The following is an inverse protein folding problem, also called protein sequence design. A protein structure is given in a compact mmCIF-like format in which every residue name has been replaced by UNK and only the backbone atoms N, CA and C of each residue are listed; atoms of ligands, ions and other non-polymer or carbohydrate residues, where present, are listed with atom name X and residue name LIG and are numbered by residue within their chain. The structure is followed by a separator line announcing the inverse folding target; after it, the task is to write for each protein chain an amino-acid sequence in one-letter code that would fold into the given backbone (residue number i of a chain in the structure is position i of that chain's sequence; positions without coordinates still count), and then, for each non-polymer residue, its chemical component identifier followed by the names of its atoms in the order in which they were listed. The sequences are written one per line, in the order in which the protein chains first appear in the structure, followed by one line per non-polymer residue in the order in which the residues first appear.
data_IF_592512355247
#
_entry.id   IF_592512355247
#
_cell.length_a   1.000
_cell.length_b   1.000
_cell.length_c   1.000
_cell.angle_alpha   90.00
_cell.angle_beta   90.00
_cell.angle_gamma   90.00
#
_symmetry.space_group_name_H-M   'P 1'
#
loop_
_entity.id
_entity.type
_entity.pdbx_description
1 polymer ?
#
# COMPACT_ATOMS: atom_id res chain seq x y z
N UNK A 1 -16.75 -0.10 6.38
CA UNK A 1 -15.98 0.25 4.73
C UNK A 1 -17.05 1.16 4.18
N UNK A 2 -16.58 2.24 3.71
CA UNK A 2 -17.49 3.50 3.13
C UNK A 2 -18.49 2.66 1.82
N UNK A 3 -19.53 3.34 1.91
CA UNK A 3 -20.60 2.95 0.81
C UNK A 3 -21.36 4.12 0.54
N UNK A 4 -21.12 4.32 -1.39
CA UNK A 4 -23.08 5.04 -1.87
C UNK A 4 -24.02 4.43 -1.40
N UNK A 5 -24.53 4.76 -0.63
CA UNK A 5 -26.15 4.20 -0.39
C UNK A 5 -26.97 5.28 -1.29
N UNK A 6 -28.38 4.64 -1.81
CA UNK A 6 -29.20 5.02 -2.40
C UNK A 6 -30.24 4.88 -1.59
N UNK A 7 -31.24 5.98 -1.22
CA UNK A 7 -32.65 6.00 -0.69
C UNK A 7 -33.75 5.54 -1.82
N UNK A 8 -34.78 4.67 -1.21
CA UNK A 8 -35.74 4.88 -2.23
C UNK A 8 -36.72 5.78 -2.06
N UNK A 9 -37.53 6.24 -2.65
CA UNK A 9 -38.67 7.54 -2.82
C UNK A 9 -40.00 6.37 -2.65
N UNK A 10 -41.07 7.29 -2.80
CA UNK A 10 -42.43 6.82 -2.71
C UNK A 10 -42.64 6.18 -3.82
N UNK A 11 -42.66 4.93 -3.80
CA UNK A 11 -43.11 4.05 -4.96
C UNK A 11 -41.69 3.57 -5.91
N UNK A 12 -40.72 4.10 -5.59
CA UNK A 12 -39.41 3.18 -6.15
C UNK A 12 -38.39 2.57 -4.73
N UNK A 13 -37.80 1.70 -5.20
CA UNK A 13 -37.02 0.95 -4.43
C UNK A 13 -35.75 1.55 -4.48
N UNK A 14 -34.62 1.01 -3.40
CA UNK A 14 -33.48 1.91 -3.18
C UNK A 14 -32.48 1.18 -4.85
N UNK A 15 -32.92 -0.10 -4.92
CA UNK A 15 -31.97 -0.61 -6.39
C UNK A 15 -32.74 -0.27 -7.45
N UNK A 16 -34.18 0.05 -7.87
CA UNK A 16 -34.74 0.82 -9.04
C UNK A 16 -34.32 2.17 -9.25
N UNK A 17 -34.10 2.80 -8.06
CA UNK A 17 -33.32 4.36 -7.91
C UNK A 17 -31.79 4.52 -8.12
N UNK A 18 -31.09 3.33 -7.61
CA UNK A 18 -29.78 3.33 -8.14
C UNK A 18 -29.63 3.51 -9.59
N UNK A 19 -30.63 2.11 -10.11
CA UNK A 19 -30.45 1.87 -11.31
C UNK A 19 -30.61 2.78 -12.69
N UNK A 20 -31.73 3.65 -12.14
CA UNK A 20 -32.21 5.00 -12.77
C UNK A 20 -31.92 5.94 -13.05
N UNK A 21 -30.70 6.34 -12.10
CA UNK A 21 -29.78 7.54 -11.80
C UNK A 21 -28.24 6.47 -12.41
N UNK A 22 -28.15 5.78 -12.82
CA UNK A 22 -27.20 5.50 -13.55
C UNK A 22 -27.05 5.33 -14.77
N UNK A 23 -28.52 4.84 -15.45
CA UNK A 23 -28.51 5.27 -16.61
C UNK A 23 -28.56 6.59 -17.17
N UNK A 24 -30.00 7.53 -16.51
CA UNK A 24 -29.69 8.88 -16.81
C UNK A 24 -28.42 9.36 -16.61
N UNK A 25 -27.33 8.91 -15.76
CA UNK A 25 -26.07 9.74 -15.78
C UNK A 25 -25.66 9.37 -16.57
N UNK A 26 -25.17 8.07 -17.31
CA UNK A 26 -24.44 8.03 -18.81
C UNK A 26 -25.10 8.31 -19.70
N UNK A 27 -26.25 8.48 -19.69
CA UNK A 27 -26.52 9.46 -20.75
C UNK A 27 -26.44 10.56 -21.24
N UNK A 28 -26.83 11.58 -20.15
CA UNK A 28 -26.40 12.71 -20.29
C UNK A 28 -25.03 13.04 -20.07
N UNK A 29 -24.35 12.59 -19.57
CA UNK A 29 -22.61 12.60 -19.55
C UNK A 29 -21.98 12.28 -20.60
N UNK A 30 -22.65 11.12 -21.40
CA UNK A 30 -21.85 10.80 -22.69
C UNK A 30 -21.40 11.67 -23.77
N UNK A 31 -20.41 11.82 -23.90
CA UNK A 31 -19.34 12.64 -24.49
C UNK A 31 -19.17 14.21 -24.08
N UNK A 32 -19.52 14.21 -22.89
CA UNK A 32 -19.15 15.94 -22.09
C UNK A 32 -17.69 15.47 -21.65
N UNK A 33 -16.69 16.63 -21.62
CA UNK A 33 -15.92 16.70 -21.13
C UNK A 33 -15.60 16.50 -19.35
N UNK A 34 -14.36 15.87 -19.31
CA UNK A 34 -13.94 15.76 -17.80
C UNK A 34 -14.11 17.26 -16.77
N UNK A 35 -15.15 16.38 -15.56
CA UNK A 35 -15.13 17.22 -14.30
C UNK A 35 -16.83 17.74 -15.09
N UNK A 36 -17.53 17.15 -15.83
CA UNK A 36 -18.90 17.89 -16.01
C UNK A 36 -19.41 16.43 -15.15
N UNK A 37 -20.43 17.62 -14.40
CA UNK A 37 -21.09 16.70 -13.47
C UNK A 37 -22.51 16.97 -13.70
N UNK A 38 -23.34 16.30 -12.77
CA UNK A 38 -24.74 15.93 -12.94
C UNK A 38 -25.29 15.64 -11.10
N UNK A 39 -25.94 17.14 -11.23
CA UNK A 39 -26.19 17.26 -9.60
C UNK A 39 -27.25 17.06 -9.23
N UNK A 40 -28.36 16.48 -8.02
CA UNK A 40 -29.32 17.30 -7.70
C UNK A 40 -29.81 18.47 -7.84
N UNK A 41 -29.78 19.58 -7.73
CA UNK A 41 -29.52 20.69 -7.95
C UNK A 41 -30.12 21.01 -9.31
N UNK A 42 -29.32 20.63 -10.44
CA UNK A 42 -29.42 20.35 -12.00
C UNK A 42 -30.61 19.84 -12.11
N UNK A 43 -30.77 18.32 -11.71
CA UNK A 43 -32.24 17.67 -12.08
C UNK A 43 -33.27 18.45 -11.63
N UNK A 44 -33.23 19.48 -10.63
CA UNK A 44 -34.96 20.24 -10.44
C UNK A 44 -34.91 21.19 -11.91
N UNK A 45 -34.27 21.32 -12.66
CA UNK A 45 -34.22 22.28 -13.70
C UNK A 45 -34.19 21.54 -15.11
N UNK A 46 -33.79 20.32 -15.22
CA UNK A 46 -33.58 19.73 -16.52
C UNK A 46 -34.75 18.24 -16.50
N UNK A 47 -35.38 18.04 -17.07
CA UNK A 47 -36.65 16.60 -17.08
C UNK A 47 -35.42 15.56 -17.52
N UNK A 48 -35.40 14.74 -16.52
CA UNK A 48 -34.22 13.66 -16.57
C UNK A 48 -35.48 12.04 -16.78
N UNK A 49 -35.39 11.66 -18.03
CA UNK A 49 -36.43 10.95 -18.50
C UNK A 49 -35.19 9.11 -18.29
N UNK A 50 -35.95 8.22 -17.52
CA UNK A 50 -35.36 6.94 -17.97
C UNK A 50 -35.38 6.20 -18.77
N UNK A 51 -34.83 6.02 -19.93
CA UNK A 51 -35.32 5.79 -21.24
C UNK A 51 -35.90 4.18 -20.93
N UNK A 52 -34.99 3.13 -20.25
CA UNK A 52 -36.04 2.09 -19.41
C UNK A 52 -37.56 2.21 -19.35
N UNK A 53 -38.54 2.94 -18.29
CA UNK A 53 -39.15 2.76 -17.59
C UNK A 53 -40.25 4.14 -18.28
N UNK A 54 -39.75 5.17 -18.97
CA UNK A 54 -40.48 6.55 -19.30
C UNK A 54 -40.66 7.21 -18.30
N UNK A 55 -40.15 7.11 -16.98
CA UNK A 55 -40.21 7.80 -15.80
C UNK A 55 -39.65 8.75 -15.77
N UNK A 56 -40.14 10.27 -15.26
CA UNK A 56 -38.74 11.28 -14.59
C UNK A 56 -38.19 10.68 -13.72
N UNK A 57 -37.33 11.47 -13.50
CA UNK A 57 -35.98 10.90 -12.13
C UNK A 57 -35.60 11.94 -11.46
N UNK A 58 -35.55 12.27 -10.08
CA UNK A 58 -34.94 13.51 -9.95
C UNK A 58 -33.56 12.33 -9.25
N UNK A 59 -32.41 13.13 -9.32
CA UNK A 59 -31.12 12.55 -8.64
C UNK A 59 -30.99 12.82 -7.31
N UNK A 60 -30.73 12.01 -6.58
CA UNK A 60 -30.08 12.38 -5.23
C UNK A 60 -28.57 12.07 -5.07
N UNK A 61 -27.76 12.15 -6.23
CA UNK A 61 -26.70 11.56 -6.34
C UNK A 61 -25.75 12.58 -6.75
N UNK A 62 -24.65 13.64 -7.07
CA UNK A 62 -24.00 13.60 -7.82
C UNK A 62 -22.96 12.75 -8.67
N UNK A 63 -23.09 13.06 -9.86
CA UNK A 63 -22.21 12.36 -10.78
C UNK A 63 -21.22 12.88 -11.89
N UNK A 64 -20.33 12.39 -11.61
CA UNK A 64 -19.00 13.39 -12.03
C UNK A 64 -18.20 12.48 -13.62
N UNK A 65 -17.54 13.22 -14.96
CA UNK A 65 -17.04 12.71 -15.75
C UNK A 65 -15.65 12.63 -15.25
N UNK A 66 -14.86 11.44 -15.34
CA UNK A 66 -13.81 11.13 -15.36
C UNK A 66 -12.57 11.66 -16.11
N UNK A 67 -11.46 11.24 -16.37
CA UNK A 67 -10.07 11.82 -17.16
C UNK A 67 -10.58 11.03 -18.52
N UNK A 68 -11.13 9.74 -18.58
CA UNK A 68 -10.85 9.09 -19.36
C UNK A 68 -12.91 8.53 -19.72
N UNK A 69 -13.56 9.57 -19.89
CA UNK A 69 -15.16 9.97 -19.63
C UNK A 69 -15.91 8.85 -18.89
N UNK A 70 -15.07 8.22 -18.05
CA UNK A 70 -15.78 7.03 -16.74
C UNK A 70 -16.54 7.96 -16.16
N UNK A 71 -18.17 7.62 -15.40
CA UNK A 71 -18.84 8.09 -14.60
C UNK A 71 -18.97 7.45 -13.22
N UNK A 72 -18.78 8.61 -12.02
CA UNK A 72 -18.42 8.54 -10.74
C UNK A 72 -19.71 9.25 -10.50
N UNK A 73 -20.20 8.09 -9.58
CA UNK A 73 -21.29 8.60 -8.21
C UNK A 73 -20.02 9.40 -7.13
N UNK A 74 -21.07 9.75 -6.23
CA UNK A 74 -20.37 10.62 -5.62
C UNK A 74 -21.11 10.25 -4.42
N UNK A 75 -20.34 9.79 -2.92
CA UNK A 75 -21.27 9.88 -1.93
C UNK A 75 -22.00 11.56 -1.36
N UNK A 76 -23.10 11.10 -0.97
CA UNK A 76 -24.03 12.50 -0.42
C UNK A 76 -22.91 13.38 0.90
N UNK A 77 -21.69 13.61 0.94
CA UNK A 77 -21.38 14.18 1.86
C UNK A 77 -20.54 13.49 2.83
N UNK A 78 -20.43 11.78 2.85
CA UNK A 78 -19.02 11.22 3.63
C UNK A 78 -18.13 11.97 3.11
N UNK A 79 -17.24 12.55 4.12
CA UNK A 79 -16.26 13.72 3.38
C UNK A 79 -14.90 12.03 4.24
N UNK A 80 -14.09 11.77 3.35
CA UNK A 80 -12.92 11.48 3.59
C UNK A 80 -11.71 11.78 4.64
N UNK A 81 -11.29 13.07 3.84
CA UNK A 81 -10.72 14.00 4.53
C UNK A 81 -10.60 15.20 4.31
N UNK A 82 -10.34 16.52 4.77
CA UNK A 82 -10.46 17.93 4.56
C UNK A 82 -9.12 18.60 4.93
N UNK A 83 -8.16 18.91 3.78
CA UNK A 83 -7.50 20.06 4.63
C UNK A 83 -7.01 21.30 3.34
N UNK A 84 -5.48 21.62 3.97
CA UNK A 84 -5.26 22.86 3.15
C UNK A 84 -5.12 22.27 1.68
N UNK A 85 -4.81 21.36 1.30
CA UNK A 85 -5.02 20.72 -0.14
C UNK A 85 -6.21 20.05 -1.00
N UNK A 86 -7.57 20.44 -0.28
CA UNK A 86 -8.56 20.45 -1.04
C UNK A 86 -9.67 19.44 0.20
N UNK A 87 -10.78 18.91 -0.55
CA UNK A 87 -11.34 18.21 -0.08
C UNK A 87 -11.61 16.41 -0.85
N UNK A 88 -11.58 15.86 0.42
CA UNK A 88 -11.67 13.97 -0.10
C UNK A 88 -12.88 13.80 -0.15
N UNK A 89 -13.62 13.40 -1.42
CA UNK A 89 -14.74 12.75 -1.09
C UNK A 89 -15.08 10.93 -1.47
N UNK A 90 -15.54 10.28 -0.96
CA UNK A 90 -15.73 8.85 -1.32
C UNK A 90 -16.66 8.63 -2.52
N UNK A 91 -16.34 8.07 -3.65
CA UNK A 91 -17.10 8.13 -5.14
C UNK A 91 -16.73 6.21 -5.24
N UNK A 92 -17.79 6.14 -6.19
CA UNK A 92 -18.15 4.47 -7.01
C UNK A 92 -18.21 4.58 -8.57
N UNK A 93 -18.09 3.92 -8.74
CA UNK A 93 -18.49 3.35 -10.69
C UNK A 93 -19.29 2.56 -10.44
N UNK A 94 -20.13 2.55 -11.66
CA UNK A 94 -20.96 1.64 -12.02
C UNK A 94 -20.57 0.10 -11.36
N UNK A 95 -19.73 -0.53 -11.45
CA UNK A 95 -19.18 -1.61 -11.11
C UNK A 95 -18.82 -2.11 -9.78
N UNK A 96 -19.22 -1.08 -8.88
CA UNK A 96 -19.19 -1.01 -7.64
C UNK A 96 -17.59 -0.78 -7.17
N UNK A 97 -16.51 -0.35 -8.18
CA UNK A 97 -15.45 0.04 -7.79
C UNK A 97 -15.08 0.91 -6.70
N UNK A 98 -14.43 1.76 -5.35
CA UNK A 98 -14.57 2.38 -4.65
C UNK A 98 -13.26 3.18 -5.08
N UNK A 99 -13.49 4.33 -5.07
CA UNK A 99 -12.81 5.45 -5.00
C UNK A 99 -12.59 6.79 -4.36
N UNK A 100 -11.74 7.71 -4.15
CA UNK A 100 -11.27 8.82 -3.29
C UNK A 100 -11.42 10.02 -4.12
N UNK A 101 -12.18 10.96 -4.25
CA UNK A 101 -11.92 11.66 -5.63
C UNK A 101 -11.46 13.28 -4.84
N UNK A 102 -10.28 13.70 -5.02
CA UNK A 102 -10.18 15.19 -4.26
C UNK A 102 -10.06 16.56 -5.15
N UNK A 103 -10.86 17.04 -4.85
CA UNK A 103 -10.92 18.30 -5.07
C UNK A 103 -10.78 19.17 -4.68
N UNK A 104 -10.19 20.31 -5.71
CA UNK A 104 -9.15 21.51 -5.36
C UNK A 104 -9.49 22.80 -6.18
N UNK A 105 -9.51 23.85 -5.86
CA UNK A 105 -9.93 25.28 -6.46
C UNK A 105 -8.21 25.97 -6.86
N UNK A 106 -7.48 25.06 -6.61
CA UNK A 106 -5.60 25.76 -7.00
C UNK A 106 -4.79 23.93 -6.65
N UNK A 107 -4.20 24.26 -7.49
CA UNK A 107 -2.45 23.23 -7.27
C UNK A 107 -1.93 23.84 -7.16
N UNK A 108 -0.22 23.78 -6.96
CA UNK A 108 0.81 24.28 -6.81
C UNK A 108 1.23 23.81 -8.13
N UNK A 109 1.58 24.76 -8.60
CA UNK A 109 2.37 25.00 -10.52
C UNK A 109 3.29 23.47 -9.95
N UNK A 110 4.15 23.02 -8.71
CA UNK A 110 5.20 22.65 -8.68
C UNK A 110 4.64 21.37 -8.17
N UNK A 111 3.67 20.79 -8.09
CA UNK A 111 3.29 19.42 -7.32
C UNK A 111 2.86 18.87 -8.54
N UNK A 112 4.15 17.03 -7.99
CA UNK A 112 3.85 16.26 -9.28
C UNK A 112 3.03 15.38 -8.48
N UNK A 113 2.05 15.34 -7.28
CA UNK A 113 1.34 14.34 -6.80
C UNK A 113 0.81 13.63 -7.63
N UNK A 114 -0.41 14.20 -8.51
CA UNK A 114 -1.17 13.89 -9.83
C UNK A 114 -0.04 12.28 -10.37
N UNK A 115 1.03 13.13 -10.80
CA UNK A 115 2.02 12.28 -12.07
C UNK A 115 2.53 11.53 -10.80
N UNK A 116 2.90 11.76 -9.65
CA UNK A 116 3.48 10.31 -9.05
C UNK A 116 2.51 9.39 -8.99
N UNK A 117 1.42 9.75 -8.23
CA UNK A 117 0.45 8.89 -8.17
C UNK A 117 -0.39 7.93 -9.45
N UNK A 118 -0.27 8.43 -10.44
CA UNK A 118 -0.47 8.15 -11.78
C UNK A 118 0.37 6.98 -12.72
N UNK A 119 1.93 7.26 -11.99
CA UNK A 119 2.86 6.40 -12.13
C UNK A 119 2.49 5.32 -11.26
N UNK A 120 2.74 5.13 -10.16
CA UNK A 120 2.43 4.38 -8.95
C UNK A 120 1.08 3.79 -8.93
N UNK A 121 0.55 3.80 -10.24
CA UNK A 121 -0.99 3.04 -10.41
C UNK A 121 -2.23 3.10 -9.44
N UNK A 122 -1.85 4.37 -8.57
CA UNK A 122 -2.72 5.13 -7.36
C UNK A 122 -4.23 5.44 -7.79
N UNK A 123 -3.66 6.28 -8.80
CA UNK A 123 -4.94 7.20 -9.26
C UNK A 123 -4.91 7.17 -10.75
N UNK A 124 -6.33 8.06 -11.19
CA UNK A 124 -5.96 8.70 -12.83
C UNK A 124 -5.82 9.89 -12.96
N UNK A 125 -5.47 9.81 -14.25
CA UNK A 125 -4.66 11.78 -14.22
C UNK A 125 -5.37 12.90 -14.23
N UNK A 126 -5.14 13.54 -13.64
CA UNK A 126 -5.40 15.13 -13.38
C UNK A 126 -6.55 15.38 -14.25
N UNK A 127 -7.57 15.80 -14.33
CA UNK A 127 -8.16 16.95 -14.63
C UNK A 127 -9.07 18.21 -14.30
N UNK A 128 -9.31 18.77 -15.16
CA UNK A 128 -10.22 20.02 -14.19
C UNK A 128 -11.70 20.25 -15.11
N UNK A 129 -12.64 21.01 -14.06
CA UNK A 129 -13.87 21.33 -14.93
C UNK A 129 -13.65 22.59 -15.37
N UNK A 130 -15.16 23.13 -16.33
CA UNK A 130 -15.11 24.46 -17.17
C UNK A 130 -15.07 25.66 -16.14
N UNK A 131 -15.10 25.21 -14.33
CA UNK A 131 -14.97 25.98 -13.49
C UNK A 131 -13.68 26.41 -12.90
N UNK A 132 -12.80 25.52 -13.71
CA UNK A 132 -11.45 25.67 -13.20
C UNK A 132 -11.12 24.31 -12.11
N UNK A 133 -12.39 23.91 -11.29
CA UNK A 133 -12.00 23.10 -10.08
C UNK A 133 -11.09 21.85 -10.71
N UNK A 134 -10.00 21.48 -9.95
CA UNK A 134 -9.20 20.30 -10.54
C UNK A 134 -9.37 19.42 -9.61
N UNK A 135 -9.49 18.19 -10.04
CA UNK A 135 -9.85 16.70 -10.02
C UNK A 135 -8.60 15.67 -9.79
N UNK A 136 -8.27 15.13 -8.74
CA UNK A 136 -7.63 13.85 -8.42
C UNK A 136 -7.94 12.82 -8.28
N UNK A 137 -8.24 11.93 -8.99
CA UNK A 137 -9.08 10.49 -8.64
C UNK A 137 -8.35 9.34 -8.08
N UNK A 138 -8.34 9.28 -7.00
CA UNK A 138 -7.25 8.37 -5.81
C UNK A 138 -8.18 6.73 -6.29
N UNK A 139 -7.92 5.50 -6.14
CA UNK A 139 -8.32 4.04 -5.75
C UNK A 139 -8.87 4.33 -4.10
N UNK A 140 -9.46 3.80 -3.98
CA UNK A 140 -10.09 3.86 -2.26
C UNK A 140 -8.84 2.66 -2.02
N UNK A 141 -8.04 2.66 -1.24
CA UNK A 141 -6.88 1.89 -0.87
C UNK A 141 -7.28 1.00 0.99
N UNK A 142 -8.71 1.24 1.11
CA UNK A 142 -8.73 1.03 2.34
C UNK A 142 -9.08 1.95 3.66
N UNK A 143 -8.79 1.78 4.88
CA UNK A 143 -8.69 2.57 6.31
C UNK A 143 -7.16 3.19 6.08
N UNK A 144 -7.05 3.79 6.93
CA UNK A 144 -5.86 4.78 7.33
C UNK A 144 -5.02 3.79 8.10
N UNK A 145 -3.74 3.69 8.82
CA UNK A 145 -3.16 3.13 9.68
C UNK A 145 -3.43 3.39 10.91
N UNK A 146 -3.81 5.01 11.33
CA UNK A 146 -3.97 5.14 12.51
C UNK A 146 -5.58 4.80 12.68
N UNK A 147 -6.32 5.09 11.74
CA UNK A 147 -7.61 4.63 12.37
C UNK A 147 -7.81 2.78 12.52
N UNK A 148 -6.70 1.81 11.87
CA UNK A 148 -6.37 0.61 12.35
C UNK A 148 -5.98 0.29 13.22
N UNK A 149 -5.16 1.03 14.03
CA UNK A 149 -4.61 0.95 15.14
C UNK A 149 -5.67 1.50 15.78
N UNK A 150 -6.41 2.27 15.77
CA UNK A 150 -7.38 2.60 16.85
C UNK A 150 -8.75 1.61 16.91
N UNK A 151 -8.73 1.12 16.00
CA UNK A 151 -10.13 0.33 16.33
C UNK A 151 -9.57 -1.50 16.02
N UNK A 152 -8.38 -1.53 16.87
CA UNK A 152 -7.93 -2.93 16.62
C UNK A 152 -6.93 -2.96 17.74
N UNK A 153 -6.69 -3.91 18.76
CA UNK A 153 -5.46 -4.15 19.11
C UNK A 153 -4.62 -5.69 18.83
N UNK A 154 -3.59 -5.32 18.35
CA UNK A 154 -2.34 -5.84 17.92
C UNK A 154 -1.63 -6.92 18.58
N UNK A 155 -1.89 -8.29 18.31
CA UNK A 155 -0.66 -9.20 19.05
C UNK A 155 0.37 -9.01 18.64
N UNK A 156 1.60 -9.56 19.20
CA UNK A 156 3.20 -9.37 18.61
C UNK A 156 3.33 -9.75 17.51
N UNK A 157 2.48 -10.99 17.05
CA UNK A 157 2.59 -11.63 15.80
C UNK A 157 1.97 -10.53 14.46
N UNK A 158 1.27 -10.24 15.00
CA UNK A 158 0.20 -9.02 14.10
C UNK A 158 1.05 -8.03 13.77
N UNK A 159 1.42 -7.13 15.15
CA UNK A 159 2.64 -6.19 15.02
C UNK A 159 3.64 -6.04 14.23
N UNK A 160 4.64 -7.69 14.24
CA UNK A 160 5.65 -7.84 13.26
C UNK A 160 5.14 -7.81 11.53
N UNK A 161 3.73 -8.68 11.68
CA UNK A 161 3.52 -8.77 10.35
C UNK A 161 3.11 -7.68 9.70
N UNK A 162 2.41 -6.54 10.16
CA UNK A 162 1.95 -5.47 10.24
C UNK A 162 3.38 -4.20 9.74
N UNK A 163 4.17 -4.33 10.73
CA UNK A 163 5.55 -3.63 10.09
C UNK A 163 6.44 -4.10 9.39
N UNK A 164 6.13 -5.19 8.94
CA UNK A 164 7.15 -5.67 8.06
C UNK A 164 6.50 -5.31 6.68
N UNK A 165 5.28 -5.39 6.40
CA UNK A 165 4.25 -5.09 5.13
C UNK A 165 4.26 -3.95 5.23
N UNK A 166 4.34 -2.83 6.25
CA UNK A 166 4.88 -1.20 6.06
C UNK A 166 5.99 -1.10 5.37
N UNK A 167 7.18 -1.54 6.09
CA UNK A 167 8.46 -1.54 5.61
C UNK A 167 8.57 -1.82 4.32
N UNK A 168 7.79 -2.94 3.83
CA UNK A 168 7.91 -3.54 2.59
C UNK A 168 7.09 -2.07 1.63
N UNK A 169 6.10 -1.74 1.79
CA UNK A 169 5.73 -0.50 1.42
C UNK A 169 6.55 0.39 0.74
N UNK A 170 7.56 1.09 2.02
CA UNK A 170 8.27 1.93 1.84
C UNK A 170 9.62 1.50 0.62
N UNK A 171 10.20 0.35 1.26
CA UNK A 171 11.17 -0.22 0.08
C UNK A 171 11.15 -0.38 -1.64
N UNK A 172 9.73 -1.22 -1.43
CA UNK A 172 8.49 -0.76 -3.15
C UNK A 172 8.79 0.55 -3.60
N UNK A 173 8.59 1.70 -3.05
CA UNK A 173 8.58 2.79 -3.58
C UNK A 173 9.82 3.58 -3.82
N UNK A 174 10.77 3.24 -2.61
CA UNK A 174 12.24 3.49 -2.84
C UNK A 174 13.12 2.67 -4.27
N UNK A 175 12.60 1.36 -4.62
CA UNK A 175 13.27 0.71 -5.80
C UNK A 175 12.57 0.77 -6.85
N UNK A 176 11.49 1.89 -6.59
CA UNK A 176 10.97 1.97 -8.05
C UNK A 176 9.73 0.47 -8.76
N UNK A 177 10.02 -0.46 -7.66
CA UNK A 177 9.24 -1.76 -7.98
C UNK A 177 7.59 -1.53 -7.79
N UNK A 178 6.92 -0.33 -7.39
CA UNK A 178 5.32 -0.22 -7.88
C UNK A 178 5.48 0.99 -8.97
N UNK A 179 6.43 1.42 -9.06
CA UNK A 179 6.64 2.54 -10.69
C UNK A 179 6.45 1.73 -11.73
N UNK A 180 5.28 2.37 -12.47
CA UNK A 180 5.61 1.97 -13.88
C UNK A 180 6.50 2.02 -14.98
N UNK A 181 7.38 3.19 -14.88
CA UNK A 181 8.63 4.04 -15.20
C UNK A 181 9.54 3.59 -14.34
N UNK A 182 9.55 2.35 -13.41
CA UNK A 182 10.79 2.49 -12.89
C UNK A 182 11.62 3.34 -11.79
N UNK A 183 10.69 4.24 -11.92
CA UNK A 183 11.32 5.76 -10.97
C UNK A 183 11.04 5.07 -9.44
N UNK A 184 12.26 5.52 -8.41
CA UNK A 184 12.79 5.53 -7.40
C UNK A 184 12.26 6.65 -6.63
N UNK A 185 11.64 6.79 -5.55
CA UNK A 185 10.81 7.80 -5.31
C UNK A 185 10.77 7.91 -3.59
N UNK A 186 11.07 8.92 -2.97
CA UNK A 186 10.71 9.60 -1.79
C UNK A 186 9.40 9.96 -1.41
N UNK A 187 8.91 9.16 -0.44
CA UNK A 187 7.78 10.08 0.20
C UNK A 187 7.30 11.30 0.56
N UNK A 188 8.39 11.52 1.66
CA UNK A 188 8.76 12.79 2.18
C UNK A 188 7.29 13.23 3.65
N UNK A 189 6.45 12.42 4.00
CA UNK A 189 5.43 12.57 4.75
C UNK A 189 5.10 10.98 5.29
N UNK A 190 5.98 10.23 5.42
CA UNK A 190 5.87 8.92 6.27
C UNK A 190 4.94 8.77 7.79
N UNK A 191 3.94 8.82 7.89
CA UNK A 191 3.20 8.62 9.13
C UNK A 191 1.57 7.70 9.23
N UNK A 192 0.77 7.37 10.44
CA UNK A 192 0.03 6.49 9.67
C UNK A 192 -1.11 6.51 8.92
N UNK A 193 -1.38 8.20 9.23
CA UNK A 193 -2.19 8.70 8.15
C UNK A 193 -2.17 8.50 6.64
N UNK A 194 -0.76 7.98 6.03
CA UNK A 194 -0.48 8.23 4.91
C UNK A 194 0.00 6.59 4.38
N UNK A 195 -0.78 5.92 5.24
CA UNK A 195 -0.62 4.03 5.06
C UNK A 195 -1.95 3.82 5.08
N UNK A 196 -2.22 3.04 3.82
CA UNK A 196 -3.57 2.35 4.12
C UNK A 196 -3.55 0.75 3.92
N UNK A 197 -5.16 0.13 4.69
CA UNK A 197 -4.78 -1.34 4.85
C UNK A 197 -6.17 -1.42 3.79
N UNK A 198 -6.22 -2.22 3.07
CA UNK A 198 -7.22 -2.95 2.37
C UNK A 198 -7.82 -3.85 2.82
N UNK A 199 -9.15 -4.58 2.15
CA UNK A 199 -9.55 -5.59 2.76
C UNK A 199 -9.20 -6.61 3.07
N UNK A 200 -8.13 -6.88 2.36
CA UNK A 200 -7.35 -8.14 2.26
C UNK A 200 -5.95 -8.08 3.03
N UNK A 201 -5.87 -7.20 4.07
CA UNK A 201 -4.28 -6.64 4.88
C UNK A 201 -3.55 -6.17 3.71
N UNK A 202 -3.46 -5.60 2.93
CA UNK A 202 -1.98 -5.58 1.93
C UNK A 202 -2.20 -3.38 2.36
N UNK A 203 -1.17 -3.63 2.58
CA UNK A 203 -0.39 -2.21 2.66
C UNK A 203 -0.32 -1.23 1.95
N UNK A 204 -1.05 0.25 1.98
CA UNK A 204 -0.84 1.06 0.42
C UNK A 204 -0.28 2.31 0.83
N UNK A 205 0.81 3.14 0.58
CA UNK A 205 1.27 4.06 0.77
C UNK A 205 0.11 5.31 -0.48
N UNK A 206 0.05 6.88 0.56
CA UNK A 206 -1.49 7.43 -0.07
C UNK A 206 -0.75 9.11 0.17
N UNK A 207 -1.09 9.67 -0.27
CA UNK A 207 -0.76 11.28 -0.20
C UNK A 207 0.28 11.48 -0.51
N UNK A 208 0.76 11.66 -2.35
CA UNK A 208 2.38 11.99 -2.54
C UNK A 208 2.61 13.34 -2.76
N UNK A 209 1.74 14.78 -1.79
CA UNK A 209 1.41 15.52 -2.27
C UNK A 209 3.02 16.22 -1.85
N UNK A 210 3.51 15.70 -1.17
CA UNK A 210 5.75 16.05 -0.83
C UNK A 210 6.91 15.35 -1.73
N UNK A 211 5.69 14.04 -2.52
CA UNK A 211 7.09 12.85 -3.23
C UNK A 211 7.95 13.47 -4.40
N UNK A 212 8.94 13.14 -3.90
CA UNK A 212 9.82 13.22 -5.02
C UNK A 212 10.84 12.35 -5.84
N UNK A 213 11.54 12.06 -6.85
CA UNK A 213 12.39 11.18 -7.05
C UNK A 213 13.57 10.78 -6.01
N UNK A 214 14.14 9.66 -5.38
CA UNK A 214 14.44 9.44 -4.92
C UNK A 214 16.06 10.21 -4.27
N UNK A 215 16.69 9.84 -5.32
CA UNK A 215 18.25 9.94 -5.53
C UNK A 215 17.90 11.76 -5.41
N UNK A 216 19.45 12.18 -4.53
CA UNK A 216 19.67 13.58 -3.94
C UNK A 216 19.11 13.49 -2.75
N UNK A 217 19.14 15.06 -2.27
CA UNK A 217 19.19 15.49 -0.73
C UNK A 217 17.79 16.29 -0.58
N UNK A 218 17.34 16.77 0.42
CA UNK A 218 15.99 17.23 0.76
C UNK A 218 16.62 19.06 0.76
N UNK A 219 16.64 19.88 -0.38
CA UNK A 219 16.53 21.21 -0.07
C UNK A 219 15.84 22.78 0.45
N UNK A 220 14.39 21.94 0.88
CA UNK A 220 13.35 22.64 1.01
C UNK A 220 12.89 21.55 2.48
N UNK A 221 12.64 22.24 3.51
CA UNK A 221 12.14 20.93 4.76
C UNK A 221 10.76 21.27 4.28
N UNK A 222 10.12 20.03 4.57
CA UNK A 222 8.79 19.24 4.09
C UNK A 222 8.65 18.27 5.11
N UNK A 223 7.24 17.87 5.62
CA UNK A 223 6.77 16.47 6.28
C UNK A 223 6.18 17.07 7.49
N UNK A 224 5.40 16.18 7.76
CA UNK A 224 4.94 16.36 9.25
C UNK A 224 6.21 15.74 10.24
N UNK A 225 6.12 17.09 10.99
CA UNK A 225 6.98 17.86 11.92
C UNK A 225 7.66 16.43 12.73
N UNK A 226 6.42 15.75 13.71
CA UNK A 226 6.67 14.65 14.62
C UNK A 226 7.47 13.62 14.31
N UNK A 227 7.57 13.01 12.36
CA UNK A 227 7.79 12.08 12.02
C UNK A 227 9.76 12.39 10.86
N UNK A 228 9.92 14.31 11.42
CA UNK A 228 11.46 14.56 10.77
C UNK A 228 12.58 14.33 11.99
N UNK A 229 13.61 13.90 11.32
CA UNK A 229 14.75 14.47 11.97
C UNK A 229 15.17 15.97 12.80
N UNK A 230 16.02 15.63 13.42
CA UNK A 230 16.59 17.04 13.78
C UNK A 230 17.40 17.70 12.48
N UNK A 231 17.61 16.99 11.68
CA UNK A 231 18.33 18.11 10.24
C UNK A 231 17.44 17.47 9.53
N UNK A 232 16.61 18.53 8.33
CA UNK A 232 16.42 17.53 7.24
C UNK A 232 17.41 18.57 6.03
N UNK A 233 17.39 19.56 5.89
CA UNK A 233 17.87 20.04 4.48
C UNK A 233 19.58 19.67 4.28
N UNK A 234 19.77 18.94 3.20
CA UNK A 234 21.01 18.55 2.85
C UNK A 234 21.50 16.93 3.39
N UNK A 235 20.34 16.60 4.08
CA UNK A 235 20.01 14.69 4.05
C UNK A 235 19.38 14.05 2.99
N UNK A 236 20.18 12.87 2.87
CA UNK A 236 19.62 12.36 1.38
C UNK A 236 18.00 11.69 1.87
N UNK A 237 17.21 12.31 0.77
CA UNK A 237 15.82 11.84 0.71
C UNK A 237 15.33 10.55 1.64
N UNK A 238 15.70 9.14 1.26
CA UNK A 238 15.79 8.00 1.83
C UNK A 238 16.14 8.13 3.05
N UNK A 239 16.95 8.62 3.71
CA UNK A 239 17.19 8.73 5.55
C UNK A 239 15.95 9.71 6.16
N UNK A 240 15.72 10.17 5.19
CA UNK A 240 14.45 11.20 5.64
C UNK A 240 13.07 10.35 5.91
N UNK A 241 12.98 9.71 4.53
CA UNK A 241 11.73 8.54 4.84
C UNK A 241 12.25 7.63 6.29
N UNK A 242 13.34 6.88 6.08
CA UNK A 242 14.22 5.63 6.82
C UNK A 242 13.27 6.55 8.20
N UNK A 243 14.10 7.21 8.81
CA UNK A 243 13.20 7.87 10.27
C UNK A 243 11.96 8.26 9.87
N UNK A 244 11.48 8.43 9.51
CA UNK A 244 9.69 8.92 9.71
C UNK A 244 9.04 7.42 9.62
N UNK A 245 9.83 6.61 8.93
CA UNK A 245 9.14 4.60 8.49
C UNK A 245 9.46 4.50 10.07
N UNK A 246 10.82 4.57 11.11
CA UNK A 246 10.75 4.40 12.14
C UNK A 246 10.05 4.39 13.10
N UNK A 247 9.71 6.10 13.50
CA UNK A 247 8.41 6.79 13.30
C UNK A 247 7.46 6.29 13.91
N UNK A 248 6.75 5.71 12.22
CA UNK A 248 5.23 5.20 12.12
C UNK A 248 5.44 3.89 12.49
N UNK A 249 6.91 2.63 12.51
CA UNK A 249 6.75 1.77 13.58
C UNK A 249 6.31 2.31 14.64
N UNK A 250 6.91 3.31 15.61
CA UNK A 250 6.89 3.42 17.36
C UNK A 250 7.31 4.29 16.75
N UNK A 251 6.51 5.46 17.69
CA UNK A 251 6.91 6.94 18.23
C UNK A 251 7.55 7.04 19.61
N UNK A 252 8.86 7.44 19.95
CA UNK A 252 9.16 7.36 21.75
C UNK A 252 7.77 8.54 22.21
N UNK A 253 7.39 8.51 23.62
CA UNK A 253 6.48 9.75 24.07
C UNK A 253 7.38 10.83 24.13
N UNK A 254 8.65 10.91 23.84
CA UNK A 254 9.67 12.44 23.88
C UNK A 254 10.76 11.93 23.34
N UNK A 255 10.88 13.24 22.24
CA UNK A 255 11.87 13.29 20.95
C UNK A 255 11.98 14.43 20.33
N UNK A 256 13.25 14.75 19.82
CA UNK A 256 13.64 15.70 18.88
C UNK A 256 13.46 15.78 17.49
N UNK A 257 13.27 17.20 16.84
CA UNK A 257 13.31 17.01 15.78
C UNK A 257 13.23 18.78 15.34
N UNK A 258 13.30 18.44 13.58
CA UNK A 258 14.09 19.53 12.86
C UNK A 258 13.58 20.77 13.57
N UNK A 259 12.82 21.38 14.13
CA UNK A 259 12.21 22.97 14.74
C UNK A 259 12.00 22.57 15.88
N UNK A 260 12.79 21.89 16.70
CA UNK A 260 12.45 21.94 18.39
C UNK A 260 13.81 22.47 19.54
N UNK A 261 14.09 23.19 19.59
CA UNK A 261 15.05 23.79 20.61
C UNK A 261 14.73 22.57 21.94
N UNK A 262 13.86 21.91 21.92
CA UNK A 262 13.65 21.14 23.47
C UNK A 262 12.85 19.74 22.88
N UNK A 263 12.84 19.09 23.79
CA UNK A 263 12.01 17.48 23.34
C UNK A 263 10.20 17.52 23.26
N UNK A 264 10.11 17.20 22.41
CA UNK A 264 8.73 17.05 22.22
C UNK A 264 8.02 16.00 22.89
N UNK A 265 6.93 16.06 23.26
CA UNK A 265 6.30 15.54 23.78
C UNK A 265 4.62 14.89 23.03
N UNK A 266 4.11 13.33 23.21
CA UNK A 266 2.83 12.94 22.90
C UNK A 266 2.30 11.92 23.48
N UNK A 267 1.04 12.17 23.77
CA UNK A 267 0.48 11.68 24.87
C UNK A 267 -0.60 10.51 23.95
N UNK A 268 0.26 10.13 22.37
CA UNK A 268 -0.69 8.70 22.00
C UNK A 268 -0.15 7.82 21.73
N UNK A 269 -0.92 6.63 22.12
CA UNK A 269 -0.06 5.22 21.99
C UNK A 269 -0.35 4.57 20.98
N UNK A 270 -0.94 5.14 20.12
CA UNK A 270 -1.31 4.10 18.73
C UNK A 270 0.05 4.09 17.78
N UNK A 271 1.06 3.29 18.29
CA UNK A 271 1.46 2.91 17.11
C UNK A 271 1.69 1.19 17.02
N UNK A 272 2.26 0.96 15.98
CA UNK A 272 2.19 -0.99 15.51
C UNK A 272 3.03 -1.65 16.71
N UNK A 273 4.04 -1.46 17.24
CA UNK A 273 5.01 -1.44 18.35
C UNK A 273 4.45 -1.53 19.48
N UNK A 274 3.94 -1.82 20.49
CA UNK A 274 3.48 -2.04 21.89
C UNK A 274 4.84 -1.48 22.66
N UNK A 275 4.93 -0.59 23.80
CA UNK A 275 6.18 -0.76 24.83
C UNK A 275 6.57 -2.03 25.23
N UNK A 276 5.27 -3.13 25.20
CA UNK A 276 5.43 -4.66 26.03
C UNK A 276 5.90 -5.15 25.16
N UNK A 277 5.88 -5.26 23.51
CA UNK A 277 6.60 -5.75 22.77
C UNK A 277 8.01 -5.14 22.83
N UNK A 278 8.25 -3.82 22.76
CA UNK A 278 9.77 -2.98 23.45
C UNK A 278 10.48 -3.49 23.98
N UNK A 279 10.10 -3.96 25.53
CA UNK A 279 10.18 -4.39 26.67
C UNK A 279 11.04 -5.79 26.44
N UNK A 280 10.25 -6.81 25.55
CA UNK A 280 10.67 -7.95 25.78
C UNK A 280 11.93 -7.99 24.54
N UNK A 281 11.97 -7.20 23.47
CA UNK A 281 13.23 -7.30 22.50
C UNK A 281 14.05 -6.18 22.25
N UNK A 282 14.90 -6.52 23.61
CA UNK A 282 16.09 -5.02 23.32
C UNK A 282 16.78 -4.83 21.74
N UNK A 283 17.18 -5.47 20.73
CA UNK A 283 17.16 -5.87 19.82
C UNK A 283 16.60 -4.54 19.05
N UNK A 284 15.27 -4.73 19.22
CA UNK A 284 13.86 -4.09 18.60
C UNK A 284 13.80 -2.39 19.10
N UNK A 285 14.17 -2.39 20.25
CA UNK A 285 13.79 -1.40 21.38
C UNK A 285 15.28 -0.24 20.39
N UNK A 286 16.23 -0.62 20.70
CA UNK A 286 17.00 -0.39 19.68
C UNK A 286 17.36 0.09 18.60
N UNK A 287 16.48 -0.87 17.64
CA UNK A 287 16.46 -0.09 15.85
C UNK A 287 14.88 0.64 16.20
N UNK A 288 14.46 0.83 16.92
CA UNK A 288 13.10 1.73 16.63
C UNK A 288 13.85 3.42 17.87
N UNK A 289 14.54 3.21 18.29
CA UNK A 289 14.92 3.95 18.89
C UNK A 289 15.11 5.42 18.08
N UNK A 290 14.36 6.29 18.15
CA UNK A 290 14.44 7.83 17.48
C UNK A 290 14.35 9.01 18.46
N UNK A 291 14.62 9.18 19.63
CA UNK A 291 14.52 10.16 20.69
C UNK A 291 15.18 11.13 20.71
N UNK A 292 16.62 10.84 19.68
CA UNK A 292 17.46 11.94 19.66
C UNK A 292 17.20 11.98 18.19
N UNK A 293 16.32 11.67 17.43
CA UNK A 293 15.90 12.60 15.88
C UNK A 293 17.12 12.31 15.11
N UNK A 294 18.21 11.46 15.16
CA UNK A 294 19.18 11.34 14.50
C UNK A 294 19.03 10.18 13.69
N UNK A 295 19.60 10.45 12.01
CA UNK A 295 19.46 9.71 10.93
C UNK A 295 20.62 8.20 11.48
N UNK A 296 19.80 7.04 10.95
CA UNK A 296 20.24 5.83 11.53
C UNK A 296 21.42 5.24 10.28
N UNK A 297 21.42 5.24 9.09
CA UNK A 297 22.04 4.95 7.99
C UNK A 297 22.12 3.78 7.70
N UNK A 298 20.53 3.33 7.79
CA UNK A 298 20.31 2.42 7.33
C UNK A 298 19.04 2.29 6.58
N UNK A 299 18.67 0.99 5.57
CA UNK A 299 17.29 1.05 4.26
C UNK A 299 16.39 0.29 4.82
N UNK A 300 15.37 0.82 4.54
CA UNK A 300 14.42 -0.08 4.40
C UNK A 300 14.40 -1.36 4.29
N UNK A 301 15.19 -2.09 2.90
CA UNK A 301 15.56 -3.72 3.17
C UNK A 301 16.06 -3.84 4.40
N UNK A 302 17.20 -3.16 5.06
CA UNK A 302 17.69 -3.88 5.93
C UNK A 302 16.56 -3.77 7.27
N UNK A 303 15.79 -2.79 7.62
CA UNK A 303 14.52 -2.80 8.51
C UNK A 303 13.55 -4.25 8.43
N UNK A 304 13.72 -4.48 7.13
CA UNK A 304 12.51 -6.00 6.94
C UNK A 304 13.30 -6.78 7.52
N UNK A 305 15.00 -6.85 6.65
CA UNK A 305 15.88 -8.02 7.19
C UNK A 305 15.73 -8.73 8.86
N UNK A 306 15.84 -7.41 9.38
CA UNK A 306 15.88 -7.46 10.96
C UNK A 306 14.65 -7.36 11.51
N UNK A 307 13.04 -7.11 11.15
CA UNK A 307 12.27 -7.13 11.54
C UNK A 307 11.88 -8.56 11.41
N UNK A 308 11.89 -9.44 9.69
CA UNK A 308 12.06 -10.88 10.12
C UNK A 308 12.44 -12.11 10.94
N UNK A 309 13.80 -11.66 11.36
CA UNK A 309 14.61 -12.17 12.39
C UNK A 309 14.08 -11.82 13.61
N UNK A 310 13.57 -11.12 14.09
CA UNK A 310 13.13 -10.29 15.66
C UNK A 310 11.55 -11.53 15.69
N UNK A 311 10.48 -11.33 14.05
CA UNK A 311 9.44 -12.27 14.46
C UNK A 311 9.31 -13.64 14.47
N UNK A 312 10.65 -13.82 14.79
CA UNK A 312 10.75 -15.54 14.37
C UNK A 312 11.99 -15.91 15.64
N UNK A 313 12.74 -15.09 16.81
CA UNK A 313 13.61 -15.32 17.21
C UNK A 313 14.47 -15.39 16.60
N UNK A 314 15.39 -15.40 15.56
CA UNK A 314 16.30 -15.26 14.92
C UNK A 314 17.30 -14.77 14.99
N UNK A 315 17.26 -13.74 15.55
CA UNK A 315 18.38 -12.33 15.54
C UNK A 315 19.67 -12.87 15.88
N UNK A 316 20.56 -12.76 15.32
CA UNK A 316 22.18 -13.05 16.06
C UNK A 316 22.75 -12.17 14.78
N UNK A 317 24.24 -11.29 15.29
CA UNK A 317 24.99 -10.62 14.26
C UNK A 317 25.59 -11.77 13.38
N UNK A 318 25.35 -13.02 13.65
CA UNK A 318 25.80 -14.37 12.32
C UNK A 318 24.66 -14.21 11.50
N UNK A 319 23.69 -14.22 11.80
CA UNK A 319 22.55 -14.35 10.96
C UNK A 319 22.24 -13.32 9.95
N UNK A 320 22.15 -12.03 10.55
CA UNK A 320 22.44 -10.60 10.36
C UNK A 320 22.79 -10.68 9.25
N UNK A 321 24.60 -11.08 9.34
CA UNK A 321 25.81 -10.70 8.55
C UNK A 321 25.44 -11.69 7.16
N UNK A 322 24.88 -12.94 6.90
CA UNK A 322 24.84 -13.69 6.46
C UNK A 322 24.10 -13.03 5.50
N UNK A 323 22.64 -12.48 5.81
CA UNK A 323 21.26 -12.18 5.13
C UNK A 323 21.52 -11.07 4.03
N UNK A 324 22.59 -10.09 4.95
CA UNK A 324 23.04 -8.46 4.41
C UNK A 324 23.93 -8.73 3.00
N UNK A 325 24.47 -10.12 3.21
CA UNK A 325 25.44 -10.31 1.87
C UNK A 325 24.45 -10.55 0.62
N UNK A 326 23.76 -10.59 0.79
CA UNK A 326 21.93 -10.55 -0.33
C UNK A 326 20.76 -10.21 0.11
N UNK A 327 20.60 -9.08 0.79
CA UNK A 327 19.40 -8.94 1.47
C UNK A 327 17.93 -8.75 0.56
N UNK A 328 18.02 -8.46 -0.78
CA UNK A 328 17.02 -9.04 -1.40
C UNK A 328 16.67 -10.25 -1.96
N UNK A 329 17.33 -11.10 -1.79
CA UNK A 329 17.33 -12.75 -2.21
C UNK A 329 16.42 -13.20 -1.10
N UNK A 330 16.71 -12.80 0.23
CA UNK A 330 16.21 -13.40 1.77
C UNK A 330 14.95 -12.91 1.82
N UNK A 331 14.68 -11.17 1.56
CA UNK A 331 13.27 -10.46 1.08
C UNK A 331 12.20 -11.53 0.18
N UNK A 332 12.79 -11.60 -0.84
CA UNK A 332 12.50 -12.13 -1.92
C UNK A 332 11.78 -13.73 -1.49
N UNK A 333 13.07 -14.52 -0.46
CA UNK A 333 12.63 -15.82 0.01
C UNK A 333 11.33 -15.68 1.02
N UNK A 334 11.72 -15.26 1.72
CA UNK A 334 10.48 -14.79 2.51
C UNK A 334 9.18 -14.19 2.01
N UNK A 335 9.11 -13.77 1.04
CA UNK A 335 7.64 -13.57 0.72
C UNK A 335 6.94 -14.27 -0.06
N UNK A 336 7.79 -15.28 -0.96
CA UNK A 336 7.79 -16.67 -1.41
C UNK A 336 7.23 -17.73 -0.23
N UNK A 337 7.87 -17.43 0.85
CA UNK A 337 6.81 -18.50 2.22
C UNK A 337 5.96 -17.89 2.76
N UNK A 338 5.68 -16.81 2.46
CA UNK A 338 4.51 -16.03 3.11
C UNK A 338 3.32 -16.60 1.99
N UNK A 339 3.18 -15.92 0.89
CA UNK A 339 2.56 -16.74 -0.07
C UNK A 339 2.41 -17.79 -0.07
N UNK A 340 2.95 -18.75 0.26
CA UNK A 340 2.63 -20.06 0.43
C UNK A 340 2.04 -20.63 1.20
N UNK A 341 1.80 -19.80 2.60
CA UNK A 341 1.91 -20.02 4.00
C UNK A 341 2.99 -21.02 4.66
N UNK A 342 4.11 -20.44 4.04
CA UNK A 342 5.17 -21.70 5.14
C UNK A 342 5.85 -20.98 5.77
N UNK A 343 5.65 -19.45 6.29
CA UNK A 343 6.02 -18.12 6.68
C UNK A 343 6.77 -19.13 8.45
N UNK A 344 6.76 -20.30 8.98
CA UNK A 344 7.14 -21.01 10.14
C UNK A 344 8.64 -20.57 10.54
N UNK A 345 8.62 -20.34 11.64
CA UNK A 345 10.59 -20.59 11.71
C UNK A 345 11.00 -21.49 11.37
N UNK A 346 10.99 -22.67 10.86
CA UNK A 346 11.94 -23.66 10.68
C UNK A 346 11.90 -23.72 9.19
N UNK A 347 11.20 -23.06 8.14
CA UNK A 347 11.31 -22.51 7.23
C UNK A 347 12.22 -21.54 6.68
N UNK A 348 11.68 -20.44 7.55
CA UNK A 348 12.55 -19.16 7.50
C UNK A 348 14.26 -19.06 7.45
N UNK A 349 14.09 -20.22 8.85
CA UNK A 349 16.08 -21.18 9.20
C UNK A 349 16.35 -21.51 8.10
N UNK A 350 15.60 -22.11 7.07
CA UNK A 350 15.87 -22.75 5.89
C UNK A 350 16.76 -21.85 4.58
N UNK A 351 15.65 -21.11 5.02
CA UNK A 351 16.09 -19.41 4.10
C UNK A 351 17.41 -19.04 4.82
N UNK A 352 17.64 -18.89 6.30
CA UNK A 352 18.83 -18.06 6.73
C UNK A 352 20.03 -19.49 6.37
N UNK A 353 20.13 -20.57 6.35
CA UNK A 353 20.98 -21.19 6.03
C UNK A 353 21.68 -21.22 4.98
N UNK A 354 20.60 -21.57 3.40
CA UNK A 354 21.27 -21.81 2.46
C UNK A 354 19.92 -21.03 1.55
N UNK A 355 19.83 -19.73 1.01
CA UNK A 355 19.49 -18.74 0.32
C UNK A 355 19.20 -19.18 -1.14
N UNK A 356 20.56 -19.13 -1.44
CA UNK A 356 20.78 -19.53 -2.78
C UNK A 356 19.84 -21.28 -3.19
N UNK A 357 20.29 -22.22 -2.44
CA UNK A 357 19.46 -23.19 -2.69
C UNK A 357 17.86 -23.15 -2.46
N UNK A 358 17.47 -22.46 -1.85
CA UNK A 358 15.99 -22.41 -1.34
C UNK A 358 15.42 -21.62 -2.74
N UNK A 359 16.18 -20.81 -2.95
CA UNK A 359 15.63 -19.82 -4.47
C UNK A 359 15.60 -20.66 -5.58
N UNK A 360 16.65 -21.76 -5.84
CA UNK A 360 16.69 -22.63 -6.36
C UNK A 360 15.74 -23.69 -7.09
N UNK A 361 15.51 -23.95 -5.90
CA UNK A 361 14.43 -25.11 -5.55
C UNK A 361 13.02 -24.92 -6.02
N UNK A 362 12.78 -23.41 -5.65
CA UNK A 362 11.22 -22.52 -5.57
C UNK A 362 11.32 -22.53 -7.16
N UNK A 363 12.53 -21.66 -7.67
CA UNK A 363 12.36 -21.69 -8.73
C UNK A 363 12.62 -22.65 -10.33
N UNK A 364 12.69 -24.15 -9.81
CA UNK A 364 12.50 -25.05 -10.05
C UNK A 364 11.12 -26.10 -10.01
N UNK A 365 10.74 -25.52 -9.42
CA UNK A 365 9.07 -26.18 -9.46
C UNK A 365 8.49 -24.88 -10.05
N UNK A 366 8.30 -23.37 -9.94
CA UNK A 366 8.14 -22.98 -10.70
C UNK A 366 8.04 -22.92 -12.50
N UNK A 367 9.27 -23.60 -12.58
CA UNK A 367 9.38 -23.49 -14.05
C UNK A 367 8.29 -24.78 -14.23
N UNK A 368 8.25 -25.59 -13.75
CA UNK A 368 7.74 -26.75 -13.54
C UNK A 368 5.87 -27.01 -13.36
N UNK A 369 5.85 -25.71 -12.60
CA UNK A 369 4.23 -25.40 -12.72
C UNK A 369 3.89 -26.15 -11.56
N UNK A 370 4.73 -26.49 -10.37
CA UNK A 370 4.55 -27.08 -8.93
C UNK A 370 5.09 -26.34 -7.99
N UNK A 371 4.96 -24.75 -7.89
CA UNK A 371 5.81 -24.19 -7.42
C UNK A 371 4.26 -23.81 -6.15
N UNK A 372 3.18 -25.13 -5.87
CA UNK A 372 2.62 -25.32 -5.25
C UNK A 372 2.34 -25.48 -3.81
N UNK A 373 2.10 -24.69 -2.24
CA UNK A 373 2.35 -25.12 -0.92
C UNK A 373 2.71 -26.64 -0.71
N UNK A 374 2.29 -27.62 -1.26
CA UNK A 374 2.19 -28.96 -0.74
C UNK A 374 4.09 -29.31 -1.46
N UNK A 375 3.70 -28.87 -2.47
CA UNK A 375 5.26 -29.32 -3.12
C UNK A 375 7.00 -28.76 -2.91
N UNK A 376 6.37 -27.54 -2.70
CA UNK A 376 7.27 -26.69 -2.13
C UNK A 376 7.79 -27.14 -0.87
N UNK A 377 6.54 -27.32 0.30
CA UNK A 377 7.05 -27.67 1.17
C UNK A 377 7.87 -28.87 1.86
N UNK A 378 7.07 -30.00 0.95
CA UNK A 378 8.21 -31.48 0.25
C UNK A 378 9.34 -31.50 0.02
N UNK A 379 9.86 -30.39 -1.11
CA UNK A 379 11.20 -30.19 -1.22
C UNK A 379 12.06 -29.19 -0.04
N UNK A 380 11.38 -28.79 0.46
CA UNK A 380 11.85 -27.85 1.93
C UNK A 380 12.37 -29.22 2.89
N UNK A 381 11.35 -29.98 3.43
CA UNK A 381 11.72 -30.81 4.15
C UNK A 381 13.01 -32.03 3.83
N UNK A 382 13.19 -31.90 2.59
CA UNK A 382 14.74 -32.48 1.89
C UNK A 382 14.91 -32.05 0.66
N UNK A 383 15.60 -31.22 1.31
CA UNK A 383 16.17 -30.04 0.50
C UNK A 383 17.81 -30.69 -0.34
N UNK A 384 17.95 -31.41 0.08
CA UNK A 384 19.40 -32.28 -0.34
C UNK A 384 19.08 -32.81 -1.23
N UNK A 385 18.06 -34.44 -1.03
CA UNK A 385 17.58 -35.35 -1.73
C UNK A 385 16.73 -34.11 -3.10
N UNK A 386 16.17 -33.55 -2.92
CA UNK A 386 15.60 -32.54 -3.79
C UNK A 386 16.28 -32.36 -4.72
N UNK A 387 17.78 -31.50 -4.66
CA UNK A 387 18.39 -31.05 -5.46
C UNK A 387 19.41 -32.05 -6.17
N UNK A 388 19.55 -32.93 -5.72
CA UNK A 388 20.19 -34.23 -6.22
C UNK A 388 19.67 -35.13 -7.13
N UNK A 389 18.35 -34.59 -6.97
CA UNK A 389 17.04 -36.14 -7.64
C UNK A 389 16.97 -35.04 -8.99
N UNK A 390 16.92 -33.38 -8.57
CA UNK A 390 16.73 -33.04 -10.06
C UNK A 390 17.77 -32.59 -10.94
N UNK A 391 18.64 -32.65 -10.28
CA UNK A 391 20.04 -32.76 -11.02
C UNK A 391 20.45 -34.21 -11.70
N UNK A 392 20.13 -34.96 -11.30
CA UNK A 392 19.71 -35.82 -12.04
C UNK A 392 18.62 -36.18 -13.06
N UNK A 393 17.49 -36.11 -12.95
CA UNK A 393 16.28 -35.89 -13.92
C UNK A 393 17.10 -35.12 -15.28
N UNK A 394 17.75 -33.62 -14.99
CA UNK A 394 17.96 -32.76 -15.88
C UNK A 394 18.87 -33.27 -16.85
N UNK A 395 19.97 -33.96 -15.97
CA UNK A 395 21.00 -34.82 -16.91
C UNK A 395 20.56 -35.86 -17.59
N UNK A 396 19.39 -36.40 -17.25
CA UNK A 396 18.80 -37.83 -18.33
C UNK A 396 18.05 -36.82 -19.05
N UNK A 397 17.64 -34.96 -19.45
CA UNK A 397 16.67 -34.92 -20.52
C UNK A 397 15.38 -34.73 -20.05
N UNK A 398 15.36 -35.28 -18.76
CA UNK A 398 13.44 -35.74 -18.17
C UNK A 398 13.32 -34.75 -17.11
N UNK A 399 13.47 -33.69 -17.16
CA UNK A 399 13.32 -32.28 -16.58
C UNK A 399 12.15 -31.41 -16.91
N UNK A 400 11.67 -31.75 -18.15
CA UNK A 400 10.49 -31.03 -18.59
C UNK A 400 9.18 -31.41 -18.02
N UNK A 401 8.31 -30.40 -18.28
CA UNK A 401 6.77 -30.58 -18.09
C UNK A 401 6.23 -32.14 -18.87
N UNK A 402 6.88 -32.16 -19.56
CA UNK A 402 6.19 -33.35 -20.54
C UNK A 402 5.98 -34.66 -19.75
N UNK A 403 7.35 -34.93 -19.08
CA UNK A 403 7.78 -36.23 -18.17
C UNK A 403 7.64 -35.87 -16.71
N UNK A 404 7.12 -34.80 -15.95
CA UNK A 404 6.59 -34.73 -14.84
C UNK A 404 5.10 -34.81 -14.54
N UNK A 405 4.49 -34.40 -15.61
CA UNK A 405 2.92 -34.64 -15.58
C UNK A 405 2.29 -35.79 -15.36
N UNK A 406 2.89 -37.22 -16.31
CA UNK A 406 1.91 -38.33 -16.12
C UNK A 406 2.69 -38.88 -14.98
N UNK A 407 3.34 -38.44 -13.77
CA UNK A 407 3.38 -39.15 -12.52
C UNK A 407 2.29 -38.80 -11.72
N UNK A 408 1.83 -37.57 -11.99
CA UNK A 408 0.81 -36.47 -10.98
C UNK A 408 -0.54 -37.06 -11.42
N UNK A 409 -0.67 -37.90 -12.66
CA UNK A 409 -1.98 -39.28 -12.86
C UNK A 409 -2.25 -40.47 -12.29
N UNK A 410 -0.51 -40.79 -11.82
CA UNK A 410 -0.61 -42.12 -11.19
C UNK A 410 -1.18 -41.78 -9.49
N UNK A 411 -0.91 -40.63 -8.96
CA UNK A 411 -0.54 -40.06 -7.54
C UNK A 411 -2.66 -40.00 -7.28
N UNK A 412 -3.39 -39.92 -7.99
CA UNK A 412 -4.68 -39.72 -7.74
C UNK A 412 -5.61 -40.78 -8.00
#
# INVERSE_FOLDING_TARGET
MPSVVWEGEENITAVEQQGAEWRVAEKYLAGKIPGAQLTPKNSQKIELIDDKTGRRIYLTHCYLVGAEGEVFVKSNGEILGEGSSGRVIFGQTINGQMWAIKESFEIDSDSQEGKVACDLGKAKKTFKDNSSKYYQVYQFLGISLDQYLAQNTLTKEQQYDLAIKVTQAVYHLHTGTYSKEKTSYAHLDLKPENFCIDEKGTVHLIDYGFSEPLRGELKIAKGTLGYTPVVLCGVSKEQIDVIALLRTLYLPRCFKTYKADDSRCLDNDQWIFSDITLLENENLKSLLDTKNGEIKGISALEIICKLILFRYDLFSEINLQKILIYPERFEQAYQWLVALGLNQAKYVQHVLTDPKRFERAYQWLAALGLNQTEYVQQALESLETFDLNYKRLKALGLSQMAYVQPLRAMEC
#
